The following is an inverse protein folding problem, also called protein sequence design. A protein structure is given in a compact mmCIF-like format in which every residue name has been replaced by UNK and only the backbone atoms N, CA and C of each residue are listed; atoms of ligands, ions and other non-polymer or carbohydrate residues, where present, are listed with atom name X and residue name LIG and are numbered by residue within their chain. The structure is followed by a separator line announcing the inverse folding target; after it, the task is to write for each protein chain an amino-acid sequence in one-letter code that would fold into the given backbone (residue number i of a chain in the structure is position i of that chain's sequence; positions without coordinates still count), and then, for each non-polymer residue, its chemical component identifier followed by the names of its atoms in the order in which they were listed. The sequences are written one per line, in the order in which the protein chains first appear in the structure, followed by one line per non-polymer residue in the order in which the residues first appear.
data_IF_155369219320
#
_entry.id   IF_155369219320
#
_cell.length_a   1.000
_cell.length_b   1.000
_cell.length_c   1.000
_cell.angle_alpha   90.00
_cell.angle_beta   90.00
_cell.angle_gamma   90.00
#
_symmetry.space_group_name_H-M   'P 1'
#
loop_
_entity.id
_entity.type
_entity.pdbx_description
1 polymer ?
#
# COMPACT_ATOMS: atom_id res chain seq x y z
N UNK A 1 -13.32 -4.56 -5.76
CA UNK A 1 -11.86 -3.48 -5.63
C UNK A 1 -11.27 -3.87 -4.15
N UNK A 2 -9.73 -4.18 -3.98
CA UNK A 2 -8.86 -4.83 -2.75
C UNK A 2 -8.17 -3.34 -2.82
N UNK A 3 -8.16 -3.15 -1.32
CA UNK A 3 -6.80 -1.72 -1.43
C UNK A 3 -5.68 -2.35 -0.10
N UNK A 4 -4.94 -1.76 0.04
CA UNK A 4 -3.89 -1.93 0.67
C UNK A 4 -3.09 -0.55 1.13
N UNK A 5 -3.01 -0.69 2.43
CA UNK A 5 -1.91 0.33 3.23
C UNK A 5 -0.56 -0.06 3.92
N UNK A 6 0.59 -0.05 3.33
CA UNK A 6 1.73 -0.07 3.40
C UNK A 6 2.39 1.51 4.21
N UNK A 7 2.56 1.26 5.75
CA UNK A 7 3.36 2.20 6.46
C UNK A 7 5.02 1.85 6.96
N UNK A 8 5.46 2.64 6.00
CA UNK A 8 6.92 3.03 6.43
C UNK A 8 7.35 3.47 6.96
N UNK A 9 8.33 3.25 8.17
CA UNK A 9 8.91 4.34 9.00
C UNK A 9 10.38 4.69 8.44
N UNK A 10 10.85 4.39 7.71
CA UNK A 10 12.05 4.76 7.01
C UNK A 10 11.91 5.15 5.02
N UNK A 11 10.98 4.67 5.00
CA UNK A 11 11.24 5.21 3.49
C UNK A 11 11.01 6.55 3.32
N UNK A 12 11.72 7.13 2.12
CA UNK A 12 12.12 8.95 2.88
C UNK A 12 11.15 9.60 2.03
N UNK A 13 10.61 10.73 2.14
CA UNK A 13 10.01 11.70 2.00
C UNK A 13 10.09 13.01 0.73
N UNK A 14 11.28 12.62 -0.23
CA UNK A 14 12.02 13.25 -1.13
C UNK A 14 12.83 11.90 -2.25
N UNK A 15 12.25 12.71 -3.30
CA UNK A 15 13.13 11.98 -4.56
C UNK A 15 14.68 11.85 -4.23
N UNK A 16 15.13 13.14 -3.75
CA UNK A 16 16.39 13.00 -3.83
C UNK A 16 17.48 12.06 -2.19
N UNK A 17 16.37 11.56 -1.94
CA UNK A 17 17.04 10.54 -0.69
C UNK A 17 16.83 9.00 -1.05
N UNK A 18 16.41 9.03 -2.62
CA UNK A 18 16.63 7.67 -3.28
C UNK A 18 17.90 7.56 -4.06
N UNK A 19 18.67 7.00 -3.83
CA UNK A 19 20.27 6.80 -3.70
C UNK A 19 20.16 5.42 -4.66
N UNK A 20 21.28 5.02 -5.32
CA UNK A 20 21.67 3.66 -6.57
C UNK A 20 21.35 2.77 -5.51
N UNK A 21 21.52 2.91 -3.90
CA UNK A 21 21.22 1.95 -2.94
C UNK A 21 20.08 1.82 -2.74
N UNK A 22 18.83 1.40 -2.82
CA UNK A 22 17.52 1.13 -2.40
C UNK A 22 17.30 0.50 -1.12
N UNK A 23 18.10 -0.27 -0.56
CA UNK A 23 18.19 -0.64 0.98
C UNK A 23 18.55 0.30 2.12
N UNK A 24 19.38 1.24 1.52
CA UNK A 24 20.03 2.36 2.14
C UNK A 24 19.60 3.20 2.21
N UNK A 25 18.44 3.62 1.34
CA UNK A 25 17.56 4.54 0.98
C UNK A 25 16.47 4.34 1.65
N UNK A 26 16.60 4.40 2.88
CA UNK A 26 15.38 4.01 3.99
C UNK A 26 14.32 2.89 3.94
N UNK A 27 15.19 2.20 3.31
CA UNK A 27 14.86 0.56 2.63
C UNK A 27 13.34 0.97 1.48
N UNK A 28 13.32 1.61 1.31
CA UNK A 28 12.70 1.95 -0.22
C UNK A 28 12.35 0.44 -1.19
N UNK A 29 13.28 -0.56 -0.89
CA UNK A 29 13.20 -1.31 -2.01
C UNK A 29 11.96 -2.05 -1.33
N UNK A 30 11.33 -2.32 -0.02
CA UNK A 30 10.18 -2.81 0.69
C UNK A 30 9.22 -2.40 0.18
N UNK A 31 9.43 -0.87 -0.43
CA UNK A 31 7.83 -0.34 -0.96
C UNK A 31 8.11 -0.82 -2.47
N UNK A 32 9.20 -0.60 -2.86
CA UNK A 32 9.15 -1.27 -4.48
C UNK A 32 8.60 -2.56 -4.38
N UNK A 33 9.17 -3.63 -3.58
CA UNK A 33 8.54 -4.93 -3.86
C UNK A 33 7.05 -4.95 -3.36
N UNK A 34 6.77 -4.34 -2.28
CA UNK A 34 5.19 -4.01 -2.06
C UNK A 34 4.21 -3.68 -3.20
N UNK A 35 4.26 -2.51 -4.08
CA UNK A 35 4.19 -2.40 -5.35
C UNK A 35 4.03 -3.66 -6.42
N UNK A 36 5.15 -4.20 -6.43
CA UNK A 36 5.20 -5.47 -7.25
C UNK A 36 4.39 -6.49 -7.09
N UNK A 37 3.70 -6.56 -5.19
CA UNK A 37 2.95 -7.89 -4.66
C UNK A 37 1.10 -7.66 -5.07
N UNK A 38 1.55 -6.05 -4.88
CA UNK A 38 -0.14 -4.95 -5.32
C UNK A 38 -0.80 -5.18 -6.50
N UNK A 39 -0.20 -5.44 -7.41
CA UNK A 39 -0.38 -4.86 -8.84
C UNK A 39 -0.15 -6.23 -10.14
N UNK A 40 1.39 -6.93 -9.65
CA UNK A 40 1.66 -7.26 -10.89
C UNK A 40 1.52 -9.00 -10.84
N UNK A 41 0.75 -9.97 -11.58
CA UNK A 41 1.14 -10.71 -12.28
C UNK A 41 1.82 -11.39 -13.25
N UNK A 42 1.55 -12.29 -13.67
CA UNK A 42 2.58 -13.12 -14.60
C UNK A 42 2.68 -12.17 -15.78
N UNK A 43 1.16 -12.19 -16.25
CA UNK A 43 1.25 -11.48 -17.67
C UNK A 43 0.02 -10.14 -17.94
N UNK A 44 -0.24 -9.66 -16.74
CA UNK A 44 -1.44 -8.99 -16.22
C UNK A 44 -0.76 -7.89 -15.09
N UNK A 45 -1.59 -6.61 -15.35
CA UNK A 45 -1.82 -5.92 -14.02
C UNK A 45 -3.40 -5.99 -13.62
N UNK A 46 -3.49 -6.21 -11.53
CA UNK A 46 -4.44 -5.66 -11.25
C UNK A 46 -5.05 -4.83 -11.25
N UNK A 47 -6.43 -4.23 -12.00
CA UNK A 47 -7.12 -2.99 -12.59
C UNK A 47 -8.11 -3.22 -11.20
N UNK A 48 -8.00 -3.72 -10.13
CA UNK A 48 -9.16 -3.89 -9.22
C UNK A 48 -8.56 -3.77 -7.67
N UNK A 49 -6.98 -2.90 -8.01
CA UNK A 49 -6.58 -2.89 -6.85
C UNK A 49 -6.13 -1.49 -6.38
N UNK A 50 -5.83 -1.13 -5.37
CA UNK A 50 -5.38 0.14 -4.90
C UNK A 50 -4.37 0.09 -3.64
N UNK A 51 -3.30 1.14 -4.19
CA UNK A 51 -2.33 1.03 -2.45
C UNK A 51 -1.88 1.89 -2.33
N UNK A 52 -1.89 2.70 -0.78
CA UNK A 52 -1.46 3.42 -0.17
C UNK A 52 0.06 3.53 0.48
N UNK A 53 0.72 4.18 -0.19
CA UNK A 53 2.11 4.06 0.83
C UNK A 53 2.24 5.40 1.65
N UNK A 54 2.23 5.30 2.83
CA UNK A 54 2.56 6.09 4.04
C UNK A 54 4.22 6.08 4.71
N UNK A 55 4.68 7.25 3.99
CA UNK A 55 6.00 7.20 4.13
C UNK A 55 5.91 8.47 5.21
N UNK A 56 6.90 7.90 6.55
CA UNK A 56 7.49 8.61 7.53
C UNK A 56 9.15 9.06 8.01
N UNK A 57 9.94 8.57 6.73
CA UNK A 57 11.22 8.99 6.72
C UNK A 57 11.26 10.26 6.70
N UNK A 58 12.90 10.39 6.78
CA UNK A 58 13.44 11.75 6.43
C UNK A 58 13.14 12.48 4.67
N UNK A 59 13.61 14.01 3.86
CA UNK A 59 13.52 14.58 5.42
C UNK A 59 12.64 15.64 5.52
N UNK A 60 11.18 15.49 5.41
CA UNK A 60 9.99 16.25 5.61
C UNK A 60 8.92 15.24 6.04
N UNK A 61 8.79 14.23 6.74
CA UNK A 61 7.59 13.67 7.02
C UNK A 61 6.16 13.96 7.13
N UNK A 62 4.98 14.03 7.05
CA UNK A 62 5.01 12.43 6.46
C UNK A 62 4.57 12.85 4.61
N UNK A 63 4.90 11.37 3.91
CA UNK A 63 4.40 11.76 2.75
C UNK A 63 3.02 10.73 2.45
N UNK A 64 2.23 11.37 1.78
CA UNK A 64 0.77 9.37 1.08
C UNK A 64 1.44 10.01 0.12
N UNK A 65 1.32 8.87 -0.53
CA UNK A 65 1.42 8.29 -1.90
C UNK A 65 0.41 7.27 -2.24
N UNK A 66 -0.40 7.62 -3.05
CA UNK A 66 -1.61 6.68 -3.73
C UNK A 66 -1.34 6.47 -5.02
N UNK A 67 -1.64 5.15 -5.52
CA UNK A 67 -1.31 4.24 -6.78
C UNK A 67 -2.51 3.25 -6.93
N UNK A 68 -2.71 4.02 -7.95
CA UNK A 68 -4.44 3.05 -8.63
C UNK A 68 -4.15 3.09 -9.75
N UNK A 69 -2.99 2.43 -11.03
CA UNK A 69 -2.87 2.32 -12.25
C UNK A 69 -3.91 2.25 -13.16
N UNK A 70 -4.17 2.94 -13.89
CA UNK A 70 -4.95 4.13 -15.12
C UNK A 70 -4.19 3.13 -16.26
N UNK A 71 -4.55 1.84 -16.61
CA UNK A 71 -4.03 0.91 -17.64
C UNK A 71 -5.00 1.45 -18.99
N UNK A 72 -6.08 1.51 -19.14
CA UNK A 72 -7.09 2.28 -20.11
C UNK A 72 -7.04 3.23 -20.71
N UNK A 73 -6.88 3.49 -22.36
CA UNK A 73 -6.34 4.65 -22.63
C UNK A 73 -6.09 4.69 -24.02
N UNK A 74 -6.25 5.79 -24.94
CA UNK A 74 -5.92 5.15 -26.34
C UNK A 74 -4.57 6.43 -26.43
N UNK A 75 -3.51 7.25 -25.58
CA UNK A 75 -2.59 7.94 -25.77
C UNK A 75 -1.67 7.76 -24.71
N UNK A 76 -0.42 8.21 -24.23
CA UNK A 76 0.60 7.71 -23.40
C UNK A 76 0.15 9.11 -22.53
N UNK A 77 -0.90 9.63 -22.40
CA UNK A 77 -0.85 11.11 -21.45
C UNK A 77 -2.19 10.52 -20.59
N UNK A 78 -3.24 9.66 -21.02
CA UNK A 78 -4.30 9.08 -20.21
C UNK A 78 -4.36 7.79 -19.51
N UNK A 79 -2.98 6.91 -19.62
CA UNK A 79 -2.51 5.96 -19.25
C UNK A 79 -1.22 5.92 -18.27
N UNK A 80 -0.65 4.93 -17.44
CA UNK A 80 0.10 4.45 -17.46
C UNK A 80 0.96 2.86 -17.70
N UNK A 81 2.32 3.42 -18.55
CA UNK A 81 2.60 1.71 -18.45
C UNK A 81 4.04 1.77 -16.82
N UNK A 82 3.49 0.78 -16.42
CA UNK A 82 3.96 0.16 -15.21
C UNK A 82 4.65 -1.02 -15.17
N UNK A 83 6.22 -0.72 -15.43
CA UNK A 83 6.85 -1.84 -15.32
C UNK A 83 7.71 -1.72 -14.26
N UNK A 84 8.09 -3.73 -14.13
CA UNK A 84 8.99 -3.99 -13.29
C UNK A 84 9.78 -3.41 -12.45
N UNK A 85 10.71 -3.30 -13.73
CA UNK A 85 11.58 -2.18 -13.83
C UNK A 85 12.12 -0.69 -13.51
N UNK A 86 11.25 -0.10 -13.34
CA UNK A 86 10.43 1.53 -13.23
C UNK A 86 9.92 1.97 -11.96
N UNK A 87 9.79 0.96 -11.05
CA UNK A 87 9.00 1.34 -9.72
C UNK A 87 9.84 2.23 -9.65
N UNK A 88 10.98 2.28 -8.63
CA UNK A 88 12.40 3.15 -7.95
C UNK A 88 11.92 4.47 -8.75
N UNK A 89 11.91 4.83 -10.39
CA UNK A 89 12.29 6.21 -10.79
C UNK A 89 11.23 6.86 -10.96
N UNK A 90 9.71 6.20 -10.48
CA UNK A 90 8.42 6.12 -10.67
C UNK A 90 8.20 7.06 -8.95
N UNK A 91 8.20 6.23 -8.25
CA UNK A 91 8.29 6.45 -6.67
C UNK A 91 9.05 7.55 -6.41
N UNK A 92 10.30 7.56 -6.96
CA UNK A 92 11.22 9.23 -7.00
C UNK A 92 10.68 10.30 -7.55
N UNK A 93 10.32 10.20 -8.58
CA UNK A 93 9.68 11.14 -9.58
C UNK A 93 8.30 11.54 -8.66
N UNK A 94 7.40 10.78 -8.31
CA UNK A 94 6.10 11.27 -7.19
C UNK A 94 6.96 11.87 -5.96
N UNK A 95 7.76 11.77 -5.43
CA UNK A 95 8.08 12.42 -4.37
C UNK A 95 9.09 13.80 -4.90
N UNK A 96 9.22 13.97 -5.65
CA UNK A 96 9.97 15.13 -6.21
C UNK A 96 8.77 16.40 -6.81
N UNK A 97 7.28 15.56 -7.16
CA UNK A 97 6.41 16.39 -7.42
C UNK A 97 5.44 16.73 -6.52
N UNK A 98 5.63 16.86 -5.20
CA UNK A 98 5.20 16.71 -4.36
C UNK A 98 5.10 18.59 -4.22
N UNK A 99 4.20 18.88 -3.50
CA UNK A 99 3.75 20.19 -3.39
C UNK A 99 2.98 20.66 -2.03
N UNK A 100 3.08 21.51 -1.16
CA UNK A 100 2.73 21.35 0.16
C UNK A 100 1.07 22.22 0.23
N UNK A 101 0.28 21.34 0.79
CA UNK A 101 -0.98 21.87 0.67
C UNK A 101 -1.54 21.27 -0.22
N UNK A 102 -0.65 21.24 -1.60
CA UNK A 102 -1.69 20.43 -2.39
C UNK A 102 -1.68 19.07 -2.45
N UNK A 103 -3.08 17.86 -3.06
CA UNK A 103 -3.25 16.77 -3.44
C UNK A 103 -2.87 17.03 -5.15
N UNK A 104 -1.80 16.72 -5.85
CA UNK A 104 -1.22 16.39 -6.95
C UNK A 104 -1.39 14.76 -7.45
N UNK A 105 -1.61 15.04 -8.61
CA UNK A 105 -1.61 13.78 -9.62
C UNK A 105 -0.46 13.90 -9.98
N UNK A 106 0.61 13.48 -10.42
CA UNK A 106 1.92 12.96 -10.92
C UNK A 106 2.02 12.10 -12.34
N UNK A 107 1.36 11.51 -12.50
CA UNK A 107 0.65 10.34 -13.80
C UNK A 107 -0.58 9.71 -13.22
N UNK A 108 -1.42 9.07 -14.42
CA UNK A 108 -2.49 8.59 -14.79
C UNK A 108 -2.99 7.41 -13.20
N UNK A 109 -3.80 8.06 -12.62
CA UNK A 109 -4.29 7.33 -10.88
C UNK A 109 -3.39 7.39 -9.61
N UNK A 110 -2.02 7.94 -10.36
CA UNK A 110 -0.98 7.91 -9.02
C UNK A 110 -0.88 9.39 -8.32
N UNK A 111 -1.25 9.50 -7.08
CA UNK A 111 -1.44 10.73 -6.40
C UNK A 111 -0.25 11.00 -5.19
N UNK A 112 0.21 12.23 -5.23
CA UNK A 112 1.07 12.27 -3.40
C UNK A 112 0.22 13.51 -2.52
N UNK A 113 0.41 13.64 -1.59
CA UNK A 113 0.07 14.83 -0.36
C UNK A 113 0.77 14.59 0.75
N UNK A 114 0.95 15.67 0.92
CA UNK A 114 1.36 15.58 2.99
C UNK A 114 -0.14 15.26 3.62
N UNK A 115 -0.21 13.94 3.84
CA UNK A 115 -0.95 13.36 4.33
C UNK A 115 -0.49 12.39 5.83
N UNK A 116 -0.61 12.52 6.82
CA UNK A 116 -0.35 11.19 7.93
C UNK A 116 -0.79 10.04 7.70
N UNK A 117 -0.68 8.28 8.26
CA UNK A 117 -0.91 7.42 8.05
C UNK A 117 -2.33 7.51 8.89
N UNK A 118 -2.62 7.90 9.96
CA UNK A 118 -3.79 7.65 10.79
C UNK A 118 -4.53 8.60 9.89
N UNK A 119 -4.26 9.81 9.53
CA UNK A 119 -5.56 10.42 8.60
C UNK A 119 -5.57 9.62 7.77
N UNK A 120 -4.76 8.78 6.69
CA UNK A 120 -5.31 7.81 5.78
C UNK A 120 -6.50 7.16 6.12
N UNK A 121 -6.05 6.49 7.48
CA UNK A 121 -6.99 5.43 7.71
C UNK A 121 -8.12 5.57 8.69
N UNK A 122 -8.25 6.98 9.24
CA UNK A 122 -9.43 7.50 9.75
C UNK A 122 -10.30 8.02 8.84
N UNK A 123 -9.70 8.91 7.54
CA UNK A 123 -10.81 9.08 6.56
C UNK A 123 -11.39 8.08 5.95
N UNK A 124 -10.57 7.04 5.41
CA UNK A 124 -11.22 5.95 4.93
C UNK A 124 -12.11 4.79 6.00
N UNK A 125 -12.03 5.52 7.38
CA UNK A 125 -12.78 4.51 7.93
C UNK A 125 -14.00 5.43 8.83
N UNK A 126 -14.04 6.63 8.43
CA UNK A 126 -15.31 7.63 8.43
C UNK A 126 -16.26 7.40 7.07
N UNK A 127 -15.59 6.79 5.85
CA UNK A 127 -16.17 6.19 4.46
C UNK A 127 -17.08 4.84 5.62
N UNK A 128 -16.94 4.55 5.91
CA UNK A 128 -17.29 3.08 6.32
C UNK A 128 -16.73 1.71 5.44
N UNK A 129 -15.59 2.17 5.10
CA UNK A 129 -14.42 1.34 4.33
C UNK A 129 -14.34 0.28 5.45
N UNK A 130 -14.10 -1.35 4.94
CA UNK A 130 -14.39 -2.36 5.67
C UNK A 130 -11.98 -2.48 5.66
N UNK A 131 -12.10 -2.24 6.97
CA UNK A 131 -10.15 -1.81 7.11
C UNK A 131 -9.98 -3.23 8.04
N UNK A 132 -9.22 -3.87 7.78
CA UNK A 132 -8.32 -5.28 8.71
C UNK A 132 -6.63 -5.12 9.04
N UNK A 133 -5.96 -5.03 9.97
CA UNK A 133 -5.18 -5.01 10.24
C UNK A 133 -4.39 -6.18 10.42
N UNK A 134 -3.23 -5.99 9.84
CA UNK A 134 -2.44 -7.48 9.39
C UNK A 134 -1.77 -7.58 10.89
N UNK A 135 -1.93 -8.40 12.32
CA UNK A 135 -1.23 -8.61 12.86
C UNK A 135 -0.83 -10.58 13.25
N UNK A 136 0.31 -10.71 13.88
CA UNK A 136 0.35 -12.04 14.05
C UNK A 136 -0.96 -12.70 15.05
N UNK A 137 -1.49 -11.95 16.07
CA UNK A 137 -2.28 -12.08 17.22
C UNK A 137 -4.23 -12.40 16.42
N UNK A 138 -4.10 -11.88 15.46
CA UNK A 138 -5.46 -11.75 14.68
C UNK A 138 -6.41 -12.94 14.57
N UNK A 139 -7.52 -13.10 13.80
CA UNK A 139 -7.95 -13.97 13.24
C UNK A 139 -7.74 -14.02 11.89
N UNK A 140 -7.24 -15.93 11.79
CA UNK A 140 -7.02 -16.11 11.07
C UNK A 140 -7.62 -16.12 9.34
N UNK A 141 -7.13 -15.30 8.43
CA UNK A 141 -7.44 -14.71 7.43
C UNK A 141 -8.44 -15.64 6.73
N UNK A 142 -8.12 -17.60 6.75
CA UNK A 142 -9.39 -18.01 6.19
C UNK A 142 -10.39 -18.33 6.55
N UNK A 143 -10.42 -17.95 7.80
CA UNK A 143 -11.53 -18.51 8.50
C UNK A 143 -12.67 -17.35 8.67
N UNK A 144 -11.93 -16.13 8.93
CA UNK A 144 -12.75 -14.63 9.54
C UNK A 144 -13.48 -14.63 8.64
N UNK A 145 -14.25 -13.75 8.15
CA UNK A 145 -15.35 -12.90 7.36
C UNK A 145 -14.60 -11.74 7.43
N UNK A 146 -14.27 -11.47 5.55
CA UNK A 146 -13.51 -10.27 4.73
C UNK A 146 -14.90 -10.15 4.10
N UNK A 147 -15.01 -8.70 4.19
CA UNK A 147 -16.04 -7.84 3.47
C UNK A 147 -15.77 -7.38 1.50
N UNK A 148 -16.30 -7.50 1.00
CA UNK A 148 -16.22 -6.71 0.21
C UNK A 148 -15.65 -5.34 0.03
N UNK A 149 -14.82 -4.90 -1.09
CA UNK A 149 -14.30 -3.84 -0.95
C UNK A 149 -13.43 -3.78 -0.04
N UNK A 150 -12.49 -4.54 0.63
CA UNK A 150 -11.55 -4.79 1.76
C UNK A 150 -10.29 -3.98 1.90
N UNK A 151 -9.59 -3.19 2.56
CA UNK A 151 -8.87 -2.45 2.73
C UNK A 151 -7.49 -3.34 4.35
N UNK A 152 -6.32 -4.01 3.47
CA UNK A 152 -5.49 -4.29 4.38
C UNK A 152 -4.03 -3.13 5.02
N UNK A 153 -4.32 -3.45 6.33
CA UNK A 153 -3.04 -2.47 6.59
C UNK A 153 -1.99 -3.28 7.09
N UNK A 154 -0.63 -2.88 6.50
CA UNK A 154 0.59 -3.55 7.04
C UNK A 154 2.01 -2.58 7.14
N UNK A 155 2.62 -2.84 7.95
CA UNK A 155 4.12 -2.30 8.63
C UNK A 155 5.46 -2.51 7.10
N UNK A 156 6.33 -1.74 7.90
CA UNK A 156 7.31 -2.34 6.88
C UNK A 156 8.25 -3.16 7.87
N UNK A 157 9.37 -3.17 7.60
CA UNK A 157 10.44 -4.23 8.50
C UNK A 157 10.60 -4.23 9.82
N UNK A 158 10.08 -2.45 10.47
CA UNK A 158 9.86 -2.40 11.65
C UNK A 158 8.56 -2.38 12.44
N UNK A 159 7.65 -2.66 11.48
CA UNK A 159 6.34 -3.32 11.80
C UNK A 159 5.77 -1.88 12.26
N UNK A 160 4.31 -1.57 12.26
CA UNK A 160 3.06 -0.39 13.22
C UNK A 160 3.80 0.17 14.20
N UNK A 161 3.77 1.20 14.70
CA UNK A 161 4.59 1.80 15.91
C UNK A 161 3.27 1.30 16.92
N UNK A 162 3.78 0.82 17.63
CA UNK A 162 3.04 0.40 19.32
C UNK A 162 1.74 0.91 19.37
N UNK A 163 1.85 2.31 19.43
CA UNK A 163 0.56 2.89 19.86
C UNK A 163 -0.63 2.93 18.67
N UNK A 164 0.02 3.08 17.69
CA UNK A 164 -0.69 2.95 16.88
C UNK A 164 -1.78 1.84 16.23
N UNK A 165 -0.72 0.75 16.55
CA UNK A 165 -1.17 -0.82 16.50
C UNK A 165 -2.58 -0.73 17.19
N UNK A 166 -2.19 0.01 18.25
CA UNK A 166 -3.68 -0.22 19.32
C UNK A 166 -4.96 0.41 19.45
N UNK A 167 -4.46 1.44 18.64
CA UNK A 167 -5.73 2.67 18.19
C UNK A 167 -6.15 1.85 16.87
N UNK A 168 -5.57 1.46 15.97
CA UNK A 168 -5.80 0.40 14.57
C UNK A 168 -6.40 -0.95 15.17
N UNK A 169 -6.62 -1.13 16.10
CA UNK A 169 -7.02 -2.93 16.41
C UNK A 169 -8.28 -2.10 17.43
N UNK A 170 -8.36 -0.66 18.11
CA UNK A 170 -9.90 -0.60 18.49
C UNK A 170 -10.59 -0.23 17.08
N UNK A 171 -10.50 0.47 16.72
CA UNK A 171 -11.21 0.65 15.45
C UNK A 171 -11.44 -0.44 14.11
N UNK A 172 -10.57 -1.41 13.87
CA UNK A 172 -10.21 -2.34 12.46
C UNK A 172 -10.46 -3.98 13.38
N UNK A 173 -10.69 -4.86 12.33
CA UNK A 173 -10.97 -6.20 12.50
C UNK A 173 -8.83 -6.54 12.54
N UNK A 174 -8.59 -7.38 13.70
CA UNK A 174 -7.13 -7.68 13.20
C UNK A 174 -7.32 -8.89 12.47
N UNK A 175 -6.37 -9.41 11.42
CA UNK A 175 -6.36 -10.36 10.50
C UNK A 175 -4.30 -10.99 10.27
N UNK A 176 -5.05 -12.13 10.73
CA UNK A 176 -3.19 -12.88 10.74
C UNK A 176 -3.49 -13.72 9.08
N UNK A 177 -2.09 -14.06 8.87
CA UNK A 177 -2.07 -15.01 7.64
C UNK A 177 -1.36 -16.25 7.85
N UNK A 178 -0.69 -16.41 9.38
CA UNK A 178 -0.07 -17.22 10.04
C UNK A 178 0.50 -16.76 11.44
N UNK A 179 1.36 -18.38 11.60
CA UNK A 179 2.18 -17.72 12.20
C UNK A 179 3.87 -17.48 11.99
N UNK A 180 3.92 -17.04 10.94
CA UNK A 180 5.47 -16.83 10.12
C UNK A 180 5.85 -15.20 10.07
N UNK A 181 6.45 -14.73 10.67
CA UNK A 181 6.30 -13.36 9.93
C UNK A 181 7.36 -12.85 8.72
N UNK A 182 6.39 -13.02 7.73
CA UNK A 182 7.12 -12.72 6.02
C UNK A 182 7.03 -11.43 5.75
N UNK A 183 7.71 -10.94 4.92
CA UNK A 183 7.97 -9.38 4.15
C UNK A 183 6.48 -9.00 3.79
N UNK A 184 6.86 -7.67 3.76
CA UNK A 184 5.55 -7.00 3.64
C UNK A 184 4.63 -7.45 2.05
N UNK A 185 5.62 -7.65 1.16
CA UNK A 185 5.15 -7.81 -0.22
C UNK A 185 4.47 -9.25 -0.31
N UNK A 186 5.15 -10.04 0.87
CA UNK A 186 4.93 -11.85 0.73
C UNK A 186 3.56 -11.77 1.56
N UNK A 187 2.99 -10.98 2.45
CA UNK A 187 1.81 -10.85 3.00
C UNK A 187 0.73 -10.37 2.49
N UNK A 188 1.40 -9.17 1.48
CA UNK A 188 0.20 -8.82 0.62
C UNK A 188 -0.19 -9.96 -0.72
N UNK A 189 1.14 -10.74 -1.01
CA UNK A 189 0.48 -11.63 -1.81
C UNK A 189 0.31 -13.18 -1.90
N UNK A 190 0.47 -13.52 -0.13
CA UNK A 190 -1.01 -14.18 0.72
C UNK A 190 -2.47 -13.80 0.40
N UNK A 191 -2.35 -12.50 1.37
CA UNK A 191 -3.54 -11.73 1.17
C UNK A 191 -4.65 -12.06 -0.34
N UNK A 192 -3.56 -11.41 -1.23
CA UNK A 192 -4.03 -11.37 -3.16
C UNK A 192 -5.24 -12.85 -3.19
N UNK A 193 -3.93 -13.83 -2.95
CA UNK A 193 -4.41 -15.32 -3.18
C UNK A 193 -5.64 -15.65 -2.27
N UNK A 194 -5.77 -15.78 -1.21
CA UNK A 194 -6.37 -15.49 -0.17
C UNK A 194 -7.66 -14.83 -0.78
N UNK A 195 -7.81 -13.49 -1.41
CA UNK A 195 -8.75 -12.68 -2.21
C UNK A 195 -9.34 -13.69 -3.33
N UNK A 196 -8.67 -13.75 -4.45
CA UNK A 196 -9.08 -14.27 -5.28
C UNK A 196 -9.48 -16.08 -5.08
N UNK A 197 -9.37 -16.63 -4.21
CA UNK A 197 -10.00 -17.90 -3.97
C UNK A 197 -11.47 -17.51 -3.42
N UNK A 198 -11.37 -16.54 -2.53
CA UNK A 198 -13.07 -15.91 -2.23
C UNK A 198 -13.73 -15.64 -3.22
N UNK A 199 -13.41 -14.55 -3.98
CA UNK A 199 -13.66 -13.96 -5.07
C UNK A 199 -14.42 -15.62 -6.34
N UNK A 200 -13.77 -16.20 -6.38
CA UNK A 200 -13.49 -17.23 -7.34
C UNK A 200 -14.84 -18.29 -6.81
N UNK A 201 -14.92 -18.09 -5.55
CA UNK A 201 -16.08 -19.27 -4.65
C UNK A 201 -17.06 -18.57 -4.20
N UNK A 202 -17.44 -17.34 -4.48
CA UNK A 202 -18.07 -16.60 -4.06
C UNK A 202 -18.34 -16.00 -3.08
N UNK A 203 -17.35 -16.19 -2.18
CA UNK A 203 -16.81 -16.43 -0.29
C UNK A 203 -16.80 -14.91 -0.11
N UNK A 204 -17.04 -14.10 -0.36
CA UNK A 204 -16.53 -12.36 -0.12
C UNK A 204 -17.82 -11.87 -0.10
N UNK A 205 -18.05 -11.69 0.94
CA UNK A 205 -19.46 -11.16 1.21
C UNK A 205 -19.76 -9.45 1.71
#
# INVERSE_FOLDING_TARGET
MREFIYYSRTAPTSGSYIGENLQESGRIDIAIHTVIAAFFLSHKIRTDAKLHLCFAGPPTPPRHLEIKPVTEGETGVDKIYLSKTNISAVLKKMLYKYREGERREVFPGFWIQKKNFLEVVNDLHKEGRNIYVLDPNGEDIRTCEIKENPIFVLGDHRGLPIKELKRLKALCKAVTIGKRTYFASQTIAVVNNELDRREDSGKLK
#
